data_IF_106745023728
#
_entry.id   IF_106745023728
#
_cell.length_a   1.000
_cell.length_b   1.000
_cell.length_c   1.000
_cell.angle_alpha   90.00
_cell.angle_beta   90.00
_cell.angle_gamma   90.00
#
_symmetry.space_group_name_H-M   'P 1'
#
loop_
_entity.id
_entity.type
_entity.pdbx_description
1 polymer ?
#
# COMPACT_ATOMS: atom_id res chain seq x y z
N UNK A 1 -15.49 -14.72 -6.32
CA UNK A 1 -14.39 -14.28 -5.33
C UNK A 1 -13.84 -13.36 -5.45
N UNK A 2 -13.51 -12.53 -7.42
CA UNK A 2 -13.00 -11.36 -6.96
C UNK A 2 -13.61 -9.94 -7.96
N UNK A 3 -15.00 -10.56 -8.67
CA UNK A 3 -15.69 -9.66 -9.25
C UNK A 3 -16.01 -8.26 -8.51
N UNK A 4 -16.44 -8.75 -7.33
CA UNK A 4 -16.85 -7.38 -6.41
C UNK A 4 -15.49 -6.45 -5.85
N UNK A 5 -14.23 -6.75 -6.45
CA UNK A 5 -12.91 -6.22 -5.77
C UNK A 5 -12.35 -5.29 -7.35
N UNK A 6 -13.00 -5.65 -8.39
CA UNK A 6 -12.66 -4.77 -10.00
C UNK A 6 -13.29 -2.90 -9.37
N UNK A 7 -12.12 -2.40 -9.88
CA UNK A 7 -13.15 -0.87 -9.26
C UNK A 7 -14.38 -0.78 -10.21
N UNK A 8 -15.31 -0.91 -9.97
CA UNK A 8 -16.59 -0.54 -10.72
C UNK A 8 -15.99 1.20 -11.12
N UNK A 9 -15.95 1.64 -11.66
CA UNK A 9 -16.02 3.21 -12.25
C UNK A 9 -17.41 3.27 -12.33
N UNK A 10 -17.49 4.16 -11.05
CA UNK A 10 -18.52 4.85 -11.26
C UNK A 10 -18.22 6.25 -11.50
N UNK A 11 -17.78 6.27 -12.87
CA UNK A 11 -17.47 7.63 -13.41
C UNK A 11 -18.79 8.32 -13.61
N UNK A 12 -18.44 9.49 -12.97
CA UNK A 12 -19.67 10.71 -13.59
C UNK A 12 -18.91 10.73 -14.85
N UNK A 13 -19.93 11.04 -16.14
CA UNK A 13 -19.63 11.37 -17.25
C UNK A 13 -18.80 12.30 -17.86
N UNK A 14 -18.63 13.47 -17.10
CA UNK A 14 -17.72 14.34 -16.97
C UNK A 14 -16.20 14.25 -16.85
N UNK A 15 -15.50 13.26 -16.41
CA UNK A 15 -14.32 13.24 -15.65
C UNK A 15 -13.87 11.88 -17.01
N UNK A 16 -14.56 11.57 -17.87
CA UNK A 16 -13.82 10.59 -18.71
C UNK A 16 -12.51 11.07 -19.67
N UNK A 17 -11.99 12.26 -19.96
CA UNK A 17 -10.86 12.83 -20.36
C UNK A 17 -9.56 12.23 -19.81
N UNK A 18 -9.31 12.45 -18.70
CA UNK A 18 -8.28 12.10 -17.39
C UNK A 18 -8.48 11.06 -16.78
N UNK A 19 -8.91 10.05 -16.88
CA UNK A 19 -9.46 8.87 -16.17
C UNK A 19 -7.97 7.82 -17.11
N UNK A 20 -7.20 6.99 -16.60
CA UNK A 20 -6.15 5.92 -17.21
C UNK A 20 -7.31 4.71 -17.67
N UNK A 21 -6.48 3.96 -17.98
CA UNK A 21 -6.88 2.54 -18.44
C UNK A 21 -7.21 2.00 -17.54
N UNK A 22 -8.83 1.40 -17.23
CA UNK A 22 -8.97 0.51 -15.96
C UNK A 22 -8.51 -0.11 -15.40
N UNK A 23 -7.10 -1.14 -16.57
CA UNK A 23 -6.04 -1.87 -16.54
C UNK A 23 -4.87 -1.64 -15.30
N UNK A 24 -4.74 -0.65 -15.10
CA UNK A 24 -3.34 0.42 -14.51
C UNK A 24 -3.91 0.38 -12.96
N UNK A 25 -5.57 -0.03 -13.35
CA UNK A 25 -6.00 0.34 -11.86
C UNK A 25 -6.60 -1.18 -11.24
N UNK A 26 -6.17 -1.89 -11.91
CA UNK A 26 -6.60 -3.46 -11.54
C UNK A 26 -6.27 -3.68 -9.78
N UNK A 27 -5.00 -3.43 -9.44
CA UNK A 27 -4.53 -3.45 -8.56
C UNK A 27 -4.70 -2.75 -7.18
N UNK A 28 -5.38 -1.44 -7.91
CA UNK A 28 -5.56 -0.46 -6.27
C UNK A 28 -6.48 -0.97 -5.22
N UNK A 29 -7.10 -1.40 -5.45
CA UNK A 29 -8.01 -2.40 -4.23
C UNK A 29 -6.88 -3.25 -3.07
N UNK A 30 -5.88 -3.60 -3.93
CA UNK A 30 -4.84 -4.19 -2.57
C UNK A 30 -3.79 -2.93 -2.08
N UNK A 31 -3.32 -1.99 -2.75
CA UNK A 31 -3.14 -1.25 -2.15
C UNK A 31 -3.99 -0.72 -0.68
N UNK A 32 -4.77 -0.90 -1.03
CA UNK A 32 -5.58 -0.24 0.61
C UNK A 32 -5.39 -1.03 1.72
N UNK A 33 -5.03 -2.37 1.36
CA UNK A 33 -4.25 -3.74 2.66
C UNK A 33 -3.74 -2.77 3.31
N UNK A 34 -3.84 -3.11 5.02
CA UNK A 34 -2.63 -2.17 6.02
C UNK A 34 -1.97 -3.23 5.93
N UNK A 35 -1.71 -4.56 5.36
CA UNK A 35 -0.28 -5.24 4.95
C UNK A 35 0.49 -4.30 3.73
N UNK A 36 -0.29 -4.14 2.82
CA UNK A 36 0.44 -3.47 1.64
C UNK A 36 1.22 -1.73 1.88
N UNK A 37 0.29 -1.37 2.91
CA UNK A 37 0.63 0.06 3.56
C UNK A 37 1.45 0.13 4.00
N UNK A 38 2.04 -1.01 5.06
CA UNK A 38 2.85 -1.34 5.88
C UNK A 38 4.41 -1.44 4.91
N UNK A 39 4.09 -2.22 3.91
CA UNK A 39 5.25 -2.29 2.92
C UNK A 39 5.60 -0.94 2.61
N UNK A 40 4.75 -0.65 1.28
CA UNK A 40 5.01 0.65 0.83
C UNK A 40 5.77 1.93 1.48
N UNK A 41 5.05 2.06 3.15
CA UNK A 41 5.72 2.84 3.44
C UNK A 41 7.02 2.88 4.27
N UNK A 42 7.62 1.71 3.92
CA UNK A 42 9.02 0.84 3.78
C UNK A 42 9.42 1.18 5.58
N UNK A 43 8.26 0.53 6.42
CA UNK A 43 8.65 -0.15 7.56
C UNK A 43 8.83 -1.52 7.88
N UNK A 44 8.66 -2.39 6.96
CA UNK A 44 8.94 -3.77 7.29
C UNK A 44 9.82 -3.76 5.67
N UNK A 45 10.29 -4.82 5.18
CA UNK A 45 11.42 -5.41 4.07
C UNK A 45 10.35 -6.27 3.20
N UNK A 46 8.94 -6.85 3.91
CA UNK A 46 8.04 -7.56 3.04
C UNK A 46 6.55 -7.83 3.22
N UNK A 47 6.08 -7.61 2.39
CA UNK A 47 4.36 -7.90 2.75
C UNK A 47 4.18 -9.27 4.01
N UNK A 48 5.10 -10.13 4.13
CA UNK A 48 5.33 -11.35 5.02
C UNK A 48 5.41 -10.97 6.70
N UNK A 49 6.80 -10.07 6.26
CA UNK A 49 6.91 -9.06 7.79
C UNK A 49 5.66 -8.59 7.98
N UNK A 50 5.26 -7.91 7.49
CA UNK A 50 4.25 -6.46 7.59
C UNK A 50 2.67 -7.38 8.33
N UNK A 51 2.76 -8.35 7.95
CA UNK A 51 1.42 -9.66 7.92
C UNK A 51 1.47 -9.99 9.75
N UNK A 52 3.75 -10.50 10.05
CA UNK A 52 3.51 -10.97 11.06
C UNK A 52 3.80 -9.84 12.15
N UNK A 53 4.15 -8.54 11.64
CA UNK A 53 4.22 -7.01 12.80
C UNK A 53 2.46 -6.81 13.14
N UNK A 54 1.64 -7.30 12.45
CA UNK A 54 0.06 -7.12 12.22
C UNK A 54 -0.56 -8.37 13.45
N UNK A 55 -0.16 -9.21 13.18
CA UNK A 55 -0.25 -9.97 14.15
C UNK A 55 -0.21 -10.21 15.48
N UNK A 56 1.09 -10.11 15.31
CA UNK A 56 1.71 -9.57 16.70
C UNK A 56 1.18 -9.09 17.73
N UNK A 57 0.71 -7.71 17.11
CA UNK A 57 -0.13 -6.65 17.91
C UNK A 57 0.62 -5.53 17.98
N UNK A 58 1.56 -5.33 16.93
CA UNK A 58 2.61 -4.17 16.80
C UNK A 58 2.15 -2.93 16.18
N UNK A 59 0.83 -2.99 15.27
CA UNK A 59 0.05 -1.91 14.79
C UNK A 59 -1.09 -1.85 15.25
N UNK A 60 -1.33 -0.39 14.84
CA UNK A 60 -2.44 -0.02 15.63
C UNK A 60 -2.99 0.69 14.67
N UNK A 61 -4.57 0.62 14.38
CA UNK A 61 -5.42 1.52 13.56
C UNK A 61 -6.29 2.39 14.25
N UNK A 62 -6.16 4.13 13.86
CA UNK A 62 -6.76 4.80 14.85
C UNK A 62 -6.37 4.97 16.03
N UNK A 63 -5.09 4.41 16.50
CA UNK A 63 -4.72 4.28 17.79
C UNK A 63 -5.42 3.00 18.74
N UNK A 64 -6.31 1.92 18.13
CA UNK A 64 -6.10 1.02 18.54
C UNK A 64 -5.75 -0.53 18.44
N UNK A 65 -5.24 -1.23 18.69
CA UNK A 65 -4.47 -2.53 18.41
C UNK A 65 -5.19 -3.25 17.12
N UNK A 66 -4.88 -3.83 16.30
CA UNK A 66 -5.33 -4.39 14.92
C UNK A 66 -4.54 -5.25 14.92
N UNK A 67 -5.23 -6.44 14.61
CA UNK A 67 -4.63 -7.89 14.46
C UNK A 67 -5.12 -8.97 12.84
N UNK A 68 -5.75 -8.14 12.23
CA UNK A 68 -5.92 -8.42 10.65
C UNK A 68 -5.45 -7.89 9.39
N UNK A 69 -4.52 -9.11 9.12
CA UNK A 69 -3.58 -8.25 7.96
C UNK A 69 -4.33 -7.61 6.65
N UNK A 70 -5.49 -8.18 6.40
CA UNK A 70 -6.22 -8.50 4.82
C UNK A 70 -7.16 -7.23 4.94
N UNK A 71 -7.32 -6.59 6.49
CA UNK A 71 -8.02 -5.42 6.43
C UNK A 71 -7.87 -4.23 5.59
N UNK A 72 -8.54 -3.43 4.88
CA UNK A 72 -9.06 -2.53 4.00
C UNK A 72 -8.70 -1.33 4.89
N UNK A 73 -8.09 -0.54 4.58
CA UNK A 73 -8.00 1.03 5.38
C UNK A 73 -8.99 1.96 4.40
N UNK A 74 -9.67 2.78 5.11
CA UNK A 74 -10.40 3.95 4.87
C UNK A 74 -9.72 4.80 4.31
N UNK A 75 -9.94 6.45 3.61
CA UNK A 75 -9.46 7.46 3.68
C UNK A 75 -9.39 8.22 4.79
N UNK A 76 -7.97 8.28 4.93
CA UNK A 76 -8.17 9.26 6.47
C UNK A 76 -7.48 8.54 7.73
N UNK A 77 -7.59 7.04 7.62
CA UNK A 77 -7.33 6.20 8.23
C UNK A 77 -5.84 6.73 9.09
N UNK A 78 -5.26 6.23 10.07
CA UNK A 78 -4.19 6.58 10.08
C UNK A 78 -3.51 5.24 11.31
N UNK A 79 -2.48 4.69 10.90
CA UNK A 79 -1.94 3.33 10.76
C UNK A 79 -0.51 3.65 11.95
N UNK A 80 0.06 3.67 12.71
CA UNK A 80 1.09 3.74 14.02
C UNK A 80 1.61 2.01 14.23
N UNK A 81 2.85 2.26 14.14
CA UNK A 81 3.97 1.06 14.37
C UNK A 81 4.45 1.37 15.68
N UNK A 82 4.58 0.59 16.54
CA UNK A 82 5.58 0.48 18.03
C UNK A 82 6.88 0.41 16.74
N UNK A 83 7.63 1.47 17.53
CA UNK A 83 8.98 1.98 17.32
C UNK A 83 10.17 0.52 17.17
N UNK A 84 9.49 -0.20 18.29
CA UNK A 84 10.62 -1.42 18.53
C UNK A 84 10.65 -2.35 17.93
N UNK A 85 9.61 -2.50 17.09
CA UNK A 85 9.42 -3.93 15.97
C UNK A 85 9.32 -3.27 14.97
N UNK A 86 9.77 -1.87 14.40
CA UNK A 86 10.82 -1.41 13.39
C UNK A 86 11.65 -1.83 12.78
N UNK A 87 12.36 -2.70 11.86
CA UNK A 87 13.29 -3.10 11.39
C UNK A 87 14.67 -2.04 11.73
N UNK A 88 13.79 -1.02 10.80
CA UNK A 88 15.21 -0.28 10.82
C UNK A 88 15.19 1.08 11.38
N UNK A 89 14.99 0.75 12.61
CA UNK A 89 15.29 1.57 14.33
C UNK A 89 15.68 0.63 14.69
N UNK A 90 16.71 0.93 15.38
CA UNK A 90 17.65 0.47 16.56
C UNK A 90 17.60 1.39 17.73
N UNK A 91 17.28 0.71 18.94
CA UNK A 91 17.45 1.49 20.12
C UNK A 91 18.84 1.61 20.74
N UNK A 92 19.71 3.03 20.62
CA UNK A 92 20.42 3.65 21.27
C UNK A 92 21.27 2.76 22.39
N UNK A 93 22.74 2.36 22.24
CA UNK A 93 23.10 1.81 23.30
C UNK A 93 23.38 3.07 24.47
N UNK A 94 23.29 4.19 24.38
CA UNK A 94 23.71 5.42 25.34
C UNK A 94 22.04 5.75 26.32
N UNK A 95 21.34 4.97 26.31
CA UNK A 95 20.16 5.24 27.16
C UNK A 95 19.47 6.85 26.35
N UNK A 96 19.46 7.10 25.10
CA UNK A 96 18.49 7.94 24.87
C UNK A 96 16.99 7.67 24.44
N UNK A 97 16.41 8.16 24.63
CA UNK A 97 15.06 7.73 24.15
C UNK A 97 14.73 7.68 23.05
N UNK A 98 15.76 8.24 22.03
CA UNK A 98 15.24 8.64 20.44
C UNK A 98 15.99 7.58 19.77
N UNK A 99 15.51 6.44 18.86
CA UNK A 99 15.56 5.35 17.83
C UNK A 99 16.84 6.11 17.08
N UNK A 100 17.80 5.36 17.13
CA UNK A 100 18.57 5.45 15.56
C UNK A 100 17.99 4.82 14.63
N UNK A 101 17.97 5.55 12.75
CA UNK A 101 18.04 5.01 12.19
C UNK A 101 18.87 3.90 11.68
N UNK A 102 18.80 2.77 11.07
CA UNK A 102 19.91 2.46 10.14
C UNK A 102 19.14 2.00 9.17
N UNK A 103 19.53 2.04 7.93
CA UNK A 103 18.99 1.91 6.65
C UNK A 103 19.32 0.84 6.11
N UNK A 104 18.04 -0.18 5.87
CA UNK A 104 18.44 -1.96 5.44
C UNK A 104 18.68 -1.85 3.86
N UNK A 105 19.30 -2.52 3.62
CA UNK A 105 19.63 -2.90 2.15
C UNK A 105 18.29 -2.70 1.23
N UNK A 106 17.20 -3.21 1.09
CA UNK A 106 16.03 -3.01 1.14
C UNK A 106 15.52 -1.66 0.42
N UNK A 107 16.14 -0.59 1.35
CA UNK A 107 16.11 1.14 1.42
C UNK A 107 16.78 1.71 0.53
N UNK A 108 17.30 1.00 -0.29
CA UNK A 108 17.79 1.53 -0.94
C UNK A 108 18.45 1.72 -2.41
N UNK A 109 18.59 2.59 -3.54
CA UNK A 109 18.15 3.43 -4.13
C UNK A 109 17.02 4.11 -4.25
N UNK A 110 15.92 3.49 -4.61
CA UNK A 110 14.78 3.18 -5.10
C UNK A 110 13.30 3.37 -4.45
N UNK A 111 13.93 3.35 -3.02
CA UNK A 111 12.64 4.17 -2.11
C UNK A 111 11.79 5.15 -2.98
N UNK A 112 10.93 5.53 -3.34
CA UNK A 112 9.85 6.32 -3.14
C UNK A 112 8.58 6.00 -2.45
N UNK A 113 8.10 6.62 -1.78
CA UNK A 113 6.93 6.84 -1.22
C UNK A 113 5.95 6.84 -1.80
N UNK A 114 4.40 6.30 -2.22
CA UNK A 114 3.56 6.58 -3.30
C UNK A 114 2.72 8.00 -2.68
N UNK A 115 2.33 8.67 -3.53
CA UNK A 115 1.62 9.78 -3.46
C UNK A 115 0.54 9.67 -2.74
N UNK A 116 -0.16 8.31 -2.84
CA UNK A 116 -1.51 8.47 -1.70
C UNK A 116 -1.17 7.66 -0.67
N UNK A 117 0.20 7.60 0.31
CA UNK A 117 0.51 7.82 1.60
C UNK A 117 1.34 8.67 1.84
N UNK A 118 1.01 9.41 2.84
CA UNK A 118 1.74 10.21 3.84
C UNK A 118 2.48 9.21 5.20
N UNK A 119 3.87 9.33 4.95
CA UNK A 119 4.74 8.71 6.42
C UNK A 119 5.50 9.45 6.99
N UNK A 120 5.98 9.47 8.48
CA UNK A 120 5.78 10.10 9.20
C UNK A 120 6.82 8.90 10.42
N UNK A 121 8.68 9.22 9.78
CA UNK A 121 8.81 7.77 10.39
C UNK A 121 9.34 8.62 11.87
N UNK A 122 9.57 9.78 12.10
CA UNK A 122 9.59 9.99 13.64
C UNK A 122 8.51 9.60 14.49
N UNK A 123 7.41 9.64 14.16
CA UNK A 123 6.44 8.94 14.94
C UNK A 123 5.81 7.57 14.61
N UNK A 124 6.55 6.92 13.41
CA UNK A 124 6.40 5.70 13.23
C UNK A 124 4.98 5.31 12.64
N UNK A 125 4.03 6.26 11.99
CA UNK A 125 3.19 6.04 11.49
C UNK A 125 2.76 6.90 10.41
N UNK A 126 2.00 6.43 9.50
CA UNK A 126 1.45 6.54 7.75
C UNK A 126 0.15 7.15 8.07
N UNK A 127 -0.41 7.77 7.19
CA UNK A 127 -1.24 8.10 6.96
C UNK A 127 -2.47 7.70 5.46
N UNK A 128 -3.08 6.89 5.06
CA UNK A 128 -3.81 6.66 4.12
C UNK A 128 -5.13 7.82 3.07
N UNK A 129 -4.19 8.36 2.11
CA UNK A 129 -4.77 9.83 1.89
C UNK A 129 -6.01 9.69 1.34
N UNK A 130 -6.29 8.12 0.03
CA UNK A 130 -7.09 8.06 -0.81
C UNK A 130 -6.05 6.97 -1.46
N UNK A 131 -7.46 6.35 -2.38
CA UNK A 131 -6.96 5.58 -3.50
C UNK A 131 -5.87 5.89 -4.62
N UNK A 132 -5.04 5.05 -4.98
CA UNK A 132 -3.96 5.35 -6.40
C UNK A 132 -4.61 5.91 -7.45
N UNK A 133 -4.13 6.84 -7.92
CA UNK A 133 -5.36 7.64 -9.28
C UNK A 133 -3.84 7.17 -10.58
N UNK A 134 -4.10 6.79 -11.45
CA UNK A 134 -3.33 6.78 -13.07
C UNK A 134 -3.38 8.48 -13.58
N UNK A 135 -2.21 9.00 -13.61
CA UNK A 135 -2.13 10.22 -14.17
C UNK A 135 -1.63 9.76 -15.91
N UNK A 136 -1.75 10.10 -17.16
CA UNK A 136 -1.45 10.25 -17.95
C UNK A 136 -0.14 9.74 -18.06
N UNK A 137 1.11 8.81 -18.76
CA UNK A 137 1.36 8.44 -18.83
C UNK A 137 2.59 7.96 -17.32
N UNK A 138 1.69 8.01 -16.20
CA UNK A 138 2.15 7.92 -14.64
C UNK A 138 0.83 6.62 -13.98
N UNK A 139 1.69 6.03 -14.03
CA UNK A 139 1.24 5.10 -12.88
C UNK A 139 1.45 5.07 -11.28
N UNK A 140 0.70 5.86 -10.80
CA UNK A 140 0.83 5.80 -8.85
C UNK A 140 0.96 4.16 -8.00
N UNK A 141 0.42 3.46 -8.98
CA UNK A 141 0.65 1.68 -8.15
C UNK A 141 2.14 1.58 -9.12
N UNK A 142 2.87 1.17 -7.85
CA UNK A 142 4.41 0.79 -7.80
C UNK A 142 4.38 -0.83 -8.24
N UNK A 143 4.43 -0.90 -9.96
CA UNK A 143 4.40 -2.23 -10.33
C UNK A 143 6.23 -2.48 -10.92
N UNK A 144 6.06 -3.54 -11.13
CA UNK A 144 8.21 -4.22 -11.88
C UNK A 144 7.46 -4.17 -12.98
N UNK A 145 5.97 -4.16 -13.38
CA UNK A 145 5.71 -4.65 -14.88
C UNK A 145 5.35 -3.14 -15.44
N UNK A 146 5.81 -3.53 -16.41
CA UNK A 146 5.43 -2.47 -17.80
C UNK A 146 3.29 -2.15 -18.26
N UNK A 147 3.32 -1.30 -18.47
CA UNK A 147 1.32 -1.11 -18.74
C UNK A 147 0.82 -1.96 -19.51
N UNK A 148 1.40 -2.51 -20.50
CA UNK A 148 1.44 -3.33 -21.64
C UNK A 148 0.78 -4.84 -20.87
N UNK A 149 1.54 -5.47 -19.51
CA UNK A 149 1.27 -6.61 -19.52
C UNK A 149 0.01 -6.04 -18.55
N UNK A 150 0.09 -5.34 -17.85
CA UNK A 150 -1.54 -5.09 -17.04
C UNK A 150 -2.69 -5.03 -17.85
N UNK A 151 -2.36 -4.62 -19.14
CA UNK A 151 -3.80 -4.60 -20.20
C UNK A 151 -3.67 -5.78 -20.52
N UNK A 152 -2.72 -6.71 -20.66
CA UNK A 152 -3.28 -8.49 -21.23
C UNK A 152 -3.65 -9.08 -20.25
N UNK A 153 -3.21 -8.65 -18.63
CA UNK A 153 -4.02 -9.39 -17.73
C UNK A 153 -5.56 -8.90 -17.57
N UNK A 154 -5.33 -8.06 -17.66
CA UNK A 154 -7.12 -7.12 -17.61
C UNK A 154 -8.17 -7.92 -18.53
N UNK A 155 -7.06 -8.30 -20.08
CA UNK A 155 -8.25 -8.42 -21.19
C UNK A 155 -8.17 -9.77 -20.79
N UNK A 156 -6.87 -10.72 -20.30
CA UNK A 156 -7.44 -12.02 -20.14
C UNK A 156 -8.81 -12.75 -19.20
N UNK A 157 -8.36 -11.45 -17.79
CA UNK A 157 -9.19 -12.01 -16.92
C UNK A 157 -10.79 -11.20 -17.02
N UNK A 158 -11.29 -10.73 -18.50
CA UNK A 158 -12.76 -10.33 -18.79
C UNK A 158 -13.19 -11.50 -19.55
N UNK A 159 -12.25 -11.73 -20.00
CA UNK A 159 -12.35 -12.88 -21.43
C UNK A 159 -12.85 -14.33 -20.75
N UNK A 160 -12.13 -14.45 -19.07
CA UNK A 160 -12.79 -15.52 -18.36
C UNK A 160 -14.09 -15.33 -17.77
N UNK A 161 -13.97 -14.00 -17.20
CA UNK A 161 -15.06 -14.01 -16.60
C UNK A 161 -16.81 -13.91 -17.68
N UNK A 162 -16.13 -13.59 -18.51
CA UNK A 162 -17.38 -13.52 -19.64
C UNK A 162 -17.64 -15.09 -20.30
N UNK A 163 -16.92 -15.82 -20.01
CA UNK A 163 -16.74 -17.50 -20.21
C UNK A 163 -17.42 -18.38 -19.55
N UNK A 164 -17.74 -17.31 -17.77
CA UNK A 164 -18.35 -18.28 -16.61
C UNK A 164 -19.99 -18.15 -16.75
N UNK A 165 -20.10 -16.91 -17.78
CA UNK A 165 -21.81 -16.84 -17.55
C UNK A 165 -22.08 -17.78 -19.09
#
# INVERSE_FOLDING_TARGET
MFDDQLPTLNMKLGDQRNHPNTASLMYACMERRIDFILFRSHFVSSVWSARQMILHGNVKLNGKTFRYPSHTVKDGDVVSIDPGSVTTLVKPSNGSSVFDFVPRAFQQPWMFIPEYLEVNYNTCSTIFLREPITKPNSTEVPSPFPPSFHAMAYKFYIRRGRARK
#
